data_IF_217057141934
#
_entry.id   IF_217057141934
#
_cell.length_a   1.000
_cell.length_b   1.000
_cell.length_c   1.000
_cell.angle_alpha   90.00
_cell.angle_beta   90.00
_cell.angle_gamma   90.00
#
_symmetry.space_group_name_H-M   'P 1'
#
loop_
_entity.id
_entity.type
_entity.pdbx_description
1 polymer ?
#
# COMPACT_ATOMS: atom_id res chain seq x y z
N UNK A 1 -8.12 10.92 -29.60
CA UNK A 1 -6.98 11.33 -28.64
C UNK A 1 -7.18 10.99 -27.41
N UNK A 2 -7.60 11.86 -26.37
CA UNK A 2 -8.55 11.13 -24.90
C UNK A 2 -8.10 9.40 -24.84
N UNK A 3 -8.58 8.44 -25.79
CA UNK A 3 -8.68 7.27 -25.53
C UNK A 3 -6.65 6.85 -25.18
N UNK A 4 -6.07 7.18 -25.97
CA UNK A 4 -4.59 6.74 -25.91
C UNK A 4 -3.82 6.73 -24.36
N UNK A 5 -4.38 8.12 -24.05
CA UNK A 5 -4.16 8.46 -22.41
C UNK A 5 -4.59 7.85 -21.49
N UNK A 6 -5.80 7.31 -21.83
CA UNK A 6 -6.40 6.82 -20.81
C UNK A 6 -6.32 4.82 -21.01
N UNK A 7 -5.96 4.41 -22.24
CA UNK A 7 -5.06 3.31 -22.21
C UNK A 7 -3.88 2.94 -21.06
N UNK A 8 -3.08 4.42 -21.73
CA UNK A 8 -1.42 4.07 -21.19
C UNK A 8 -1.42 4.21 -19.37
N UNK A 9 -2.59 5.18 -19.11
CA UNK A 9 -2.39 5.26 -17.89
C UNK A 9 -3.38 4.01 -17.22
N UNK A 10 -3.92 3.36 -17.63
CA UNK A 10 -4.72 2.23 -16.77
C UNK A 10 -3.43 1.42 -17.39
N UNK A 11 -2.61 0.87 -18.55
CA UNK A 11 -1.47 0.09 -18.29
C UNK A 11 -0.57 0.15 -17.46
N UNK A 12 -0.19 1.36 -17.12
CA UNK A 12 0.65 2.30 -15.86
C UNK A 12 -0.10 1.60 -14.38
N UNK A 13 -1.22 1.93 -14.58
CA UNK A 13 -2.13 1.49 -13.10
C UNK A 13 -2.05 -0.05 -12.83
N UNK A 14 -2.24 -0.59 -14.05
CA UNK A 14 -2.59 -2.52 -14.07
C UNK A 14 -0.98 -2.98 -13.77
N UNK A 15 0.23 -2.53 -14.12
CA UNK A 15 1.87 -3.17 -13.56
C UNK A 15 1.84 -2.02 -12.32
N UNK A 16 1.42 -1.10 -11.43
CA UNK A 16 1.97 -1.11 -10.51
C UNK A 16 0.78 -1.73 -9.52
N UNK A 17 -0.30 -2.22 -9.63
CA UNK A 17 -1.07 -2.93 -8.90
C UNK A 17 -0.56 -4.62 -8.73
N UNK A 18 0.04 -4.73 -9.99
CA UNK A 18 0.33 -6.56 -9.70
C UNK A 18 1.90 -5.81 -9.39
N UNK A 19 2.52 -5.01 -9.17
CA UNK A 19 3.78 -4.75 -8.26
C UNK A 19 3.75 -4.57 -6.70
N UNK A 20 2.39 -4.30 -6.80
CA UNK A 20 1.58 -4.17 -5.12
C UNK A 20 2.05 -5.82 -4.49
N UNK A 21 1.10 -6.24 -5.38
CA UNK A 21 0.82 -7.81 -5.08
C UNK A 21 2.21 -8.65 -4.83
N UNK A 22 3.18 -8.31 -5.45
CA UNK A 22 4.19 -9.12 -5.77
C UNK A 22 5.15 -8.85 -4.65
N UNK A 23 5.48 -7.84 -4.07
CA UNK A 23 6.39 -7.05 -2.87
C UNK A 23 5.95 -7.86 -1.55
N UNK A 24 6.94 -8.33 -0.81
CA UNK A 24 7.29 -9.00 0.43
C UNK A 24 6.67 -8.05 1.38
N UNK A 25 6.80 -6.93 1.47
CA UNK A 25 6.79 -5.89 2.62
C UNK A 25 5.69 -5.39 2.33
N UNK A 26 4.55 -5.83 3.69
CA UNK A 26 3.03 -4.64 3.80
C UNK A 26 3.32 -3.59 3.53
N UNK A 27 4.61 -2.69 3.89
CA UNK A 27 4.11 -1.69 3.84
C UNK A 27 4.51 -0.77 2.29
N UNK A 28 5.77 -1.36 1.57
CA UNK A 28 5.72 -1.25 0.43
C UNK A 28 4.41 -1.59 -0.68
N UNK A 29 4.08 -2.74 -0.40
CA UNK A 29 2.66 -2.96 -0.82
C UNK A 29 1.40 -1.84 -1.11
N UNK A 30 1.59 -1.43 -0.28
CA UNK A 30 0.16 -0.47 0.49
C UNK A 30 0.91 0.75 -0.20
N UNK A 31 2.26 1.30 -0.73
CA UNK A 31 2.34 2.04 -1.32
C UNK A 31 2.05 2.29 -2.66
N UNK A 32 2.71 1.42 -3.39
CA UNK A 32 2.23 0.21 -4.83
C UNK A 32 0.95 0.76 -4.88
N UNK A 33 0.02 0.74 -3.80
CA UNK A 33 -1.41 0.02 -4.21
C UNK A 33 -2.20 1.87 -4.30
N UNK A 34 -1.80 2.11 -3.50
CA UNK A 34 -1.61 4.22 -3.06
C UNK A 34 -1.42 4.97 -4.76
N UNK A 35 -0.40 4.24 -4.91
CA UNK A 35 0.13 5.20 -6.27
C UNK A 35 -1.27 4.46 -8.03
N UNK A 36 -1.71 3.34 -7.35
CA UNK A 36 -2.77 2.09 -7.97
C UNK A 36 -4.20 3.55 -8.12
N UNK A 37 -4.29 3.34 -7.01
CA UNK A 37 -5.76 4.47 -6.65
C UNK A 37 -5.71 5.59 -6.79
N UNK A 38 -4.52 6.43 -7.30
CA UNK A 38 -4.36 8.06 -7.80
C UNK A 38 -4.35 7.56 -9.34
N UNK A 39 -3.85 6.37 -9.84
CA UNK A 39 -4.08 6.02 -11.66
C UNK A 39 -5.26 6.00 -11.78
N UNK A 40 -6.13 5.30 -11.14
CA UNK A 40 -7.59 4.81 -11.11
C UNK A 40 -8.42 6.24 -11.12
N UNK A 41 -8.25 7.36 -9.75
CA UNK A 41 -8.65 8.34 -9.88
C UNK A 41 -8.78 9.39 -11.12
N UNK A 42 -7.51 9.45 -11.77
CA UNK A 42 -7.03 10.21 -12.98
C UNK A 42 -7.79 9.45 -14.03
N UNK A 43 -8.17 8.48 -14.07
CA UNK A 43 -8.60 7.93 -15.30
C UNK A 43 -10.08 7.67 -15.34
N UNK A 44 -10.71 8.51 -13.87
CA UNK A 44 -12.16 8.68 -13.98
C UNK A 44 -12.30 10.19 -13.88
N UNK A 45 -11.03 10.67 -14.09
CA UNK A 45 -11.44 12.63 -14.13
C UNK A 45 -11.46 12.08 -16.08
N UNK A 46 -10.70 12.20 -16.74
CA UNK A 46 -10.58 11.87 -17.53
C UNK A 46 -11.83 11.48 -18.37
N UNK A 47 -12.77 10.17 -18.03
CA UNK A 47 -13.73 9.80 -18.37
C UNK A 47 -14.80 10.63 -17.89
N UNK A 48 -15.04 11.94 -17.36
CA UNK A 48 -15.75 12.94 -16.99
C UNK A 48 -16.55 12.26 -15.60
N UNK A 49 -16.02 11.48 -15.04
CA UNK A 49 -16.98 11.28 -13.70
C UNK A 49 -16.26 11.71 -12.58
N UNK A 50 -15.86 13.21 -12.57
CA UNK A 50 -15.71 13.68 -11.30
C UNK A 50 -15.86 13.94 -10.42
N UNK A 51 -17.13 13.00 -9.98
CA UNK A 51 -17.57 13.17 -8.42
C UNK A 51 -16.79 12.11 -8.18
N UNK A 52 -16.85 10.80 -8.87
CA UNK A 52 -16.25 9.47 -8.43
C UNK A 52 -14.53 9.64 -8.74
N UNK A 53 -14.10 10.31 -9.37
CA UNK A 53 -12.43 10.79 -9.05
C UNK A 53 -12.33 11.27 -7.83
N UNK A 54 -13.11 12.53 -7.38
CA UNK A 54 -12.46 13.43 -6.43
C UNK A 54 -12.50 12.47 -4.98
N UNK A 55 -13.98 11.46 -5.01
CA UNK A 55 -14.37 10.60 -3.93
C UNK A 55 -13.15 9.75 -3.87
N UNK A 56 -12.30 8.78 -5.11
CA UNK A 56 -11.39 8.27 -5.36
C UNK A 56 -10.11 8.72 -4.50
N UNK A 57 -9.67 10.09 -4.76
CA UNK A 57 -8.67 10.80 -3.95
C UNK A 57 -9.01 11.10 -2.57
N UNK A 58 -10.33 10.83 -2.42
CA UNK A 58 -10.26 11.53 -0.75
C UNK A 58 -10.72 10.50 0.21
N UNK A 59 -10.91 9.14 -0.65
CA UNK A 59 -11.47 8.28 0.29
C UNK A 59 -10.80 6.86 0.42
N UNK A 60 -10.34 6.67 -1.14
CA UNK A 60 -9.18 5.29 -1.43
C UNK A 60 -8.15 6.13 -0.95
N UNK A 61 -7.66 6.91 -1.83
CA UNK A 61 -6.22 7.30 -1.52
C UNK A 61 -5.98 7.78 -0.55
N UNK A 62 -7.00 8.73 0.07
CA UNK A 62 -7.15 9.03 1.30
C UNK A 62 -7.00 8.21 3.07
N UNK A 63 -8.29 8.40 3.09
CA UNK A 63 -8.40 7.66 4.42
C UNK A 63 -7.88 6.04 4.19
N UNK A 64 -8.29 5.34 3.35
CA UNK A 64 -8.03 3.46 3.29
C UNK A 64 -7.02 3.53 2.84
N UNK A 65 -5.72 4.12 2.52
CA UNK A 65 -4.25 3.69 2.55
C UNK A 65 -3.99 3.93 3.52
N UNK A 66 -4.44 5.81 4.60
CA UNK A 66 -3.67 6.00 5.70
C UNK A 66 -4.23 4.74 6.58
N UNK A 67 -5.70 3.93 6.58
CA UNK A 67 -5.49 3.28 7.42
C UNK A 67 -5.28 1.69 7.90
N UNK A 68 -4.46 1.67 6.16
CA UNK A 68 -3.59 0.65 5.78
C UNK A 68 -2.33 0.48 6.62
N UNK A 69 -1.93 1.57 6.00
CA UNK A 69 -0.25 2.10 6.62
C UNK A 69 -0.64 1.96 8.47
N UNK A 70 -1.68 2.45 9.16
CA UNK A 70 -1.97 2.36 10.60
C UNK A 70 -1.88 1.06 10.79
N UNK A 71 -2.42 0.14 9.95
CA UNK A 71 -2.61 -1.01 11.07
C UNK A 71 -1.47 -1.93 10.65
N UNK A 72 -0.84 -2.10 9.23
CA UNK A 72 0.39 -2.43 8.62
C UNK A 72 1.63 -2.42 10.56
N UNK A 73 1.67 -0.74 10.38
CA UNK A 73 2.62 -0.53 11.26
C UNK A 73 2.33 -1.29 13.18
N UNK A 74 1.19 -1.40 13.30
CA UNK A 74 0.70 -1.89 14.38
C UNK A 74 1.08 -3.83 14.34
N UNK A 75 0.93 -3.76 13.30
CA UNK A 75 1.32 -5.31 13.20
C UNK A 75 2.73 -5.72 12.91
N UNK A 76 3.70 -4.58 12.61
CA UNK A 76 5.11 -4.65 12.69
C UNK A 76 6.07 -4.81 13.97
N UNK A 77 5.24 -3.99 14.88
CA UNK A 77 5.72 -4.05 16.39
C UNK A 77 4.84 -5.13 17.07
N UNK A 78 4.39 -6.20 16.90
CA UNK A 78 4.17 -7.37 17.12
C UNK A 78 5.31 -8.34 16.82
N UNK A 79 6.28 -8.08 16.38
CA UNK A 79 7.61 -8.86 16.24
C UNK A 79 8.01 -9.64 17.50
N UNK A 80 7.42 -10.06 18.42
CA UNK A 80 8.84 -10.46 19.71
C UNK A 80 10.19 -9.84 19.64
N UNK A 81 10.08 -9.04 20.70
CA UNK A 81 11.66 -8.87 20.89
C UNK A 81 12.22 -10.25 21.15
N UNK A 82 12.85 -10.54 20.28
CA UNK A 82 13.58 -11.88 19.91
C UNK A 82 14.99 -11.73 21.72
N UNK A 83 13.90 -11.61 22.79
CA UNK A 83 14.60 -11.96 23.99
C UNK A 83 16.48 -12.51 24.06
N UNK A 84 17.17 -11.47 23.75
CA UNK A 84 18.99 -11.29 24.21
C UNK A 84 18.83 -11.47 25.52
N UNK A 85 17.79 -11.66 26.36
CA UNK A 85 18.15 -12.31 27.57
C UNK A 85 19.00 -13.85 27.39
N UNK A 86 19.77 -13.36 26.94
CA UNK A 86 21.65 -14.50 27.77
C UNK A 86 20.85 -15.18 28.94
N UNK A 87 20.09 -16.02 28.95
CA UNK A 87 20.02 -16.02 30.50
C UNK A 87 21.27 -16.10 31.02
N UNK A 88 21.61 -15.03 32.32
CA UNK A 88 22.53 -15.30 32.57
C UNK A 88 22.83 -16.31 33.78
N UNK A 89 22.16 -17.65 33.53
CA UNK A 89 22.07 -19.06 34.47
C UNK A 89 22.31 -20.07 33.69
N UNK A 90 23.37 -19.99 32.40
CA UNK A 90 24.13 -21.33 31.85
C UNK A 90 25.32 -21.18 32.52
N UNK A 91 25.61 -20.25 33.21
CA UNK A 91 26.85 -20.72 33.80
C UNK A 91 26.47 -21.30 35.24
N UNK A 92 25.56 -21.76 35.31
CA UNK A 92 25.59 -22.45 37.18
C UNK A 92 24.72 -23.62 37.32
N UNK A 93 25.35 -24.85 36.03
CA UNK A 93 25.30 -26.40 36.26
C UNK A 93 26.27 -27.04 36.49
N UNK A 94 26.28 -27.54 37.58
CA UNK A 94 27.05 -28.51 38.07
C UNK A 94 27.71 -29.47 37.73
#
# INVERSE_FOLDING_TARGET
MASIEIILLALFTLVMAVAALETEKITTSILFLALSSVGIGSIFFFVGASYAAVFEFLVYAGVLIVLFIVTASLTETSKPITSTAESPFKDIEP
#
